data_IF_000787309930
#
_entry.id   IF_000787309930
#
_cell.length_a   1.000
_cell.length_b   1.000
_cell.length_c   1.000
_cell.angle_alpha   90.00
_cell.angle_beta   90.00
_cell.angle_gamma   90.00
#
_symmetry.space_group_name_H-M   'P 1'
#
loop_
_entity.id
_entity.type
_entity.pdbx_description
1 polymer ?
#
# COMPACT_ATOMS: atom_id res chain seq x y z
N UNK A 1 29.09 -54.32 -50.68
CA UNK A 1 27.98 -53.94 -49.78
C UNK A 1 28.51 -52.43 -48.77
N UNK A 2 27.88 -51.40 -49.33
CA UNK A 2 28.27 -50.40 -49.18
C UNK A 2 27.08 -49.63 -47.86
N UNK A 3 27.28 -49.88 -46.62
CA UNK A 3 26.22 -49.16 -45.32
C UNK A 3 26.67 -49.27 -44.36
N UNK A 4 27.34 -48.80 -43.77
CA UNK A 4 27.56 -47.99 -42.27
C UNK A 4 27.91 -46.79 -41.98
N UNK A 5 27.83 -45.48 -42.86
CA UNK A 5 28.42 -44.22 -42.97
C UNK A 5 26.96 -43.20 -42.36
N UNK A 6 25.62 -43.82 -42.78
CA UNK A 6 24.50 -42.72 -42.76
C UNK A 6 24.31 -42.75 -41.11
N UNK A 7 24.08 -44.18 -40.52
CA UNK A 7 23.52 -43.70 -39.40
C UNK A 7 24.14 -43.50 -37.89
N UNK A 8 25.72 -43.17 -38.43
CA UNK A 8 26.77 -42.11 -37.78
C UNK A 8 26.51 -40.95 -37.95
N UNK A 9 25.66 -40.58 -38.63
CA UNK A 9 25.77 -39.00 -39.55
C UNK A 9 24.44 -38.91 -38.66
N UNK A 10 23.69 -39.25 -38.88
CA UNK A 10 22.13 -38.86 -37.83
C UNK A 10 22.43 -38.84 -36.27
N UNK A 11 23.23 -39.99 -36.37
CA UNK A 11 22.85 -39.57 -34.73
C UNK A 11 24.20 -38.83 -33.78
N UNK A 12 24.92 -38.13 -34.91
CA UNK A 12 25.47 -36.97 -34.38
C UNK A 12 24.77 -35.67 -34.46
N UNK A 13 23.65 -35.43 -35.45
CA UNK A 13 22.90 -34.38 -35.85
C UNK A 13 21.97 -34.34 -34.53
N UNK A 14 21.44 -35.61 -34.42
CA UNK A 14 20.28 -35.23 -33.08
C UNK A 14 21.42 -34.98 -31.46
N UNK A 15 22.75 -35.41 -31.62
CA UNK A 15 23.08 -34.90 -30.28
C UNK A 15 23.43 -32.93 -30.23
N UNK A 16 23.50 -32.77 -31.46
CA UNK A 16 23.67 -31.38 -31.26
C UNK A 16 22.73 -30.20 -31.05
N UNK A 17 21.33 -30.89 -31.07
CA UNK A 17 20.08 -30.17 -31.35
C UNK A 17 19.69 -30.24 -29.69
N UNK A 18 20.09 -30.73 -28.40
CA UNK A 18 19.54 -30.75 -27.46
C UNK A 18 20.82 -29.62 -26.52
N UNK A 19 21.36 -28.54 -27.22
CA UNK A 19 22.12 -27.42 -26.64
C UNK A 19 21.00 -25.97 -26.86
N UNK A 20 19.78 -26.40 -26.86
CA UNK A 20 18.95 -25.73 -26.08
C UNK A 20 18.82 -24.71 -25.43
N UNK A 21 20.39 -23.40 -25.28
CA UNK A 21 21.07 -23.09 -24.33
C UNK A 21 19.72 -22.16 -23.30
N UNK A 22 19.29 -23.21 -22.31
CA UNK A 22 18.38 -22.75 -21.11
C UNK A 22 19.07 -20.84 -21.15
N UNK A 23 18.27 -19.86 -21.75
CA UNK A 23 19.30 -18.37 -21.56
C UNK A 23 19.42 -18.49 -19.85
N UNK A 24 20.65 -18.34 -19.51
CA UNK A 24 20.70 -18.21 -17.98
C UNK A 24 20.30 -16.99 -17.38
N UNK A 25 19.15 -16.85 -16.95
CA UNK A 25 18.73 -16.17 -16.04
C UNK A 25 19.51 -15.06 -15.66
N UNK A 26 19.54 -13.79 -16.08
CA UNK A 26 20.41 -12.29 -15.89
C UNK A 26 20.25 -11.77 -14.16
N UNK A 27 21.46 -11.61 -13.97
CA UNK A 27 21.50 -11.78 -11.94
C UNK A 27 21.07 -10.44 -11.92
N UNK A 28 20.43 -9.44 -12.81
CA UNK A 28 19.48 -8.11 -12.56
C UNK A 28 18.10 -8.45 -12.62
N UNK A 29 17.69 -9.54 -13.10
CA UNK A 29 16.09 -10.47 -13.07
C UNK A 29 15.98 -11.20 -11.72
N UNK A 30 17.01 -11.73 -11.08
CA UNK A 30 17.32 -12.86 -9.94
C UNK A 30 17.22 -11.76 -8.67
N UNK A 31 18.01 -10.61 -8.99
CA UNK A 31 17.50 -9.62 -7.86
C UNK A 31 16.51 -8.79 -7.90
N UNK A 32 15.85 -8.69 -8.93
CA UNK A 32 14.45 -7.82 -8.84
C UNK A 32 13.43 -9.32 -7.66
N UNK A 33 14.03 -10.40 -8.47
CA UNK A 33 12.72 -11.72 -7.98
C UNK A 33 13.40 -11.54 -6.37
N UNK A 34 14.38 -11.96 -6.28
CA UNK A 34 14.76 -11.52 -4.57
C UNK A 34 14.72 -10.47 -3.48
N UNK A 35 14.40 -9.39 -4.09
CA UNK A 35 13.89 -7.97 -3.25
C UNK A 35 12.29 -8.19 -3.31
N UNK A 36 11.40 -9.03 -4.18
CA UNK A 36 10.23 -8.77 -4.12
C UNK A 36 9.71 -10.12 -3.11
N UNK A 37 10.55 -11.07 -2.99
CA UNK A 37 10.46 -12.21 -2.67
C UNK A 37 10.64 -11.94 -1.14
N UNK A 38 11.87 -11.44 -0.75
CA UNK A 38 11.98 -10.79 1.04
C UNK A 38 11.34 -9.62 1.30
N UNK A 39 10.79 -9.04 0.16
CA UNK A 39 9.69 -8.57 0.70
C UNK A 39 8.37 -8.72 1.14
N UNK A 40 7.78 -9.85 0.64
CA UNK A 40 6.79 -10.43 0.62
C UNK A 40 6.69 -10.92 1.75
N UNK A 41 7.96 -11.76 1.78
CA UNK A 41 8.31 -12.49 3.30
C UNK A 41 8.27 -12.01 4.50
N UNK A 42 8.59 -10.68 4.45
CA UNK A 42 8.96 -9.95 5.67
C UNK A 42 8.11 -9.43 6.64
N UNK A 43 6.69 -9.60 6.71
CA UNK A 43 6.01 -9.73 7.66
C UNK A 43 5.94 -11.10 8.37
N UNK A 44 6.22 -12.56 7.78
CA UNK A 44 6.67 -13.62 8.51
C UNK A 44 8.52 -13.59 9.24
N UNK A 45 8.91 -13.44 8.14
CA UNK A 45 10.68 -13.05 8.42
C UNK A 45 10.99 -12.05 9.73
N UNK A 46 10.44 -11.46 10.03
CA UNK A 46 10.37 -9.97 10.34
C UNK A 46 11.61 -9.48 10.95
N UNK A 47 12.70 -9.90 9.28
CA UNK A 47 14.15 -9.74 9.34
C UNK A 47 14.61 -8.76 7.89
N UNK A 48 14.38 -7.41 8.68
CA UNK A 48 14.89 -6.39 7.25
C UNK A 48 16.18 -6.62 6.33
N UNK A 49 16.84 -7.40 7.22
CA UNK A 49 18.19 -7.76 6.70
C UNK A 49 18.46 -8.34 5.59
N UNK A 50 17.49 -9.28 5.64
CA UNK A 50 17.16 -10.47 3.90
C UNK A 50 17.12 -9.35 3.11
N UNK A 51 16.13 -7.96 2.96
CA UNK A 51 15.76 -7.39 2.12
C UNK A 51 17.62 -5.92 2.00
N UNK A 52 17.89 -5.72 3.28
CA UNK A 52 18.67 -4.46 2.81
C UNK A 52 20.10 -5.17 2.65
N UNK A 53 20.46 -6.42 2.28
CA UNK A 53 21.29 -7.03 2.05
C UNK A 53 21.77 -7.08 0.39
N UNK A 54 20.22 -6.82 0.25
CA UNK A 54 20.48 -6.83 -2.02
C UNK A 54 20.71 -5.44 -2.19
N UNK A 55 21.05 -4.22 -1.36
CA UNK A 55 21.23 -3.16 -1.72
C UNK A 55 22.77 -2.52 -1.22
N UNK A 56 23.20 -1.98 -2.33
CA UNK A 56 23.98 -1.23 -1.59
C UNK A 56 24.05 -0.16 -0.41
N UNK A 57 25.50 0.36 0.05
CA UNK A 57 24.88 1.16 1.17
C UNK A 57 25.13 2.89 0.90
N UNK A 58 25.07 3.12 -0.89
CA UNK A 58 24.92 4.25 -1.51
C UNK A 58 23.72 4.42 -2.16
N UNK A 59 23.04 3.60 -1.99
CA UNK A 59 21.36 3.30 -2.64
C UNK A 59 20.47 4.61 -2.49
N UNK A 60 20.22 4.71 -3.55
CA UNK A 60 18.93 6.14 -3.46
C UNK A 60 17.59 5.58 -4.08
N UNK A 61 16.46 5.95 -3.91
CA UNK A 61 15.19 5.67 -4.53
C UNK A 61 14.85 7.04 -4.59
N UNK A 62 14.32 7.57 -5.79
CA UNK A 62 13.55 8.26 -6.61
C UNK A 62 12.00 8.20 -6.87
N UNK A 63 11.14 8.47 -6.05
CA UNK A 63 9.71 8.03 -5.51
C UNK A 63 9.14 9.11 -6.25
N UNK A 64 7.99 8.26 -7.05
CA UNK A 64 6.60 9.30 -7.28
C UNK A 64 5.78 8.25 -6.98
N UNK A 65 5.02 8.84 -6.07
CA UNK A 65 3.22 8.10 -5.86
C UNK A 65 2.48 9.05 -6.18
N UNK A 66 1.13 8.46 -7.18
CA UNK A 66 0.14 9.10 -7.43
C UNK A 66 -0.78 8.14 -6.72
N UNK A 67 -2.03 9.42 -6.16
CA UNK A 67 -2.81 8.39 -5.09
C UNK A 67 -3.85 8.42 -6.18
N UNK A 68 -5.20 8.17 -5.86
CA UNK A 68 -6.58 8.31 -6.38
C UNK A 68 -6.84 8.96 -6.66
N UNK A 69 -6.46 10.39 -6.35
CA UNK A 69 -7.07 11.75 -6.33
C UNK A 69 -6.57 12.25 -7.88
N UNK A 70 -5.31 11.48 -8.66
CA UNK A 70 -4.42 11.98 -9.50
C UNK A 70 -3.26 13.07 -8.48
N UNK A 71 -3.05 13.33 -7.23
CA UNK A 71 -2.32 14.00 -6.73
C UNK A 71 -1.05 13.51 -6.97
N UNK A 72 0.13 13.97 -7.33
CA UNK A 72 1.74 13.30 -7.45
C UNK A 72 2.15 13.97 -6.20
N UNK A 73 2.70 13.04 -5.31
CA UNK A 73 4.04 13.65 -4.63
C UNK A 73 5.84 12.64 -4.99
N UNK A 74 6.40 13.60 -4.83
CA UNK A 74 7.44 13.62 -5.16
C UNK A 74 8.86 13.47 -3.85
N UNK A 75 9.21 12.48 -4.19
CA UNK A 75 10.25 12.08 -2.66
C UNK A 75 11.43 11.71 -3.30
N UNK A 76 12.94 11.63 -2.65
CA UNK A 76 13.95 10.89 -2.44
C UNK A 76 14.13 10.14 -1.20
N UNK A 77 14.80 8.71 -1.52
CA UNK A 77 15.16 8.11 -0.31
C UNK A 77 16.51 8.19 -0.51
N UNK A 78 17.64 7.24 0.72
CA UNK A 78 18.42 6.69 1.00
C UNK A 78 18.29 6.06 1.77
N UNK A 79 19.44 5.17 1.21
CA UNK A 79 19.76 3.65 2.63
C UNK A 79 19.27 3.74 4.01
N UNK A 80 19.40 4.39 4.79
CA UNK A 80 18.87 4.59 5.69
C UNK A 80 17.34 5.12 6.44
N UNK A 81 16.99 5.55 5.66
CA UNK A 81 15.48 6.43 4.99
C UNK A 81 15.04 4.92 5.20
N UNK A 82 15.61 4.23 4.14
CA UNK A 82 14.87 3.08 3.34
C UNK A 82 15.00 1.95 4.56
N UNK A 83 15.77 1.98 4.94
CA UNK A 83 15.99 0.81 6.58
C UNK A 83 14.90 1.20 7.32
N UNK A 84 14.99 2.64 7.94
CA UNK A 84 14.06 2.81 8.72
C UNK A 84 12.79 2.94 8.31
N UNK A 85 11.93 2.34 7.26
CA UNK A 85 11.12 2.59 6.86
C UNK A 85 10.29 1.36 7.21
N UNK A 86 11.43 0.29 6.81
CA UNK A 86 11.34 -1.07 6.80
C UNK A 86 11.25 -1.39 7.88
N UNK A 87 11.88 -1.08 8.90
CA UNK A 87 11.41 -1.56 10.17
C UNK A 87 10.36 -0.85 10.98
N UNK A 88 10.05 0.61 10.99
CA UNK A 88 8.18 1.24 10.77
C UNK A 88 7.55 0.27 10.64
N UNK A 89 7.14 -0.16 9.51
CA UNK A 89 6.28 -1.23 8.79
C UNK A 89 6.12 -2.48 9.88
N UNK A 90 7.11 -3.06 9.92
CA UNK A 90 7.21 -4.51 10.92
C UNK A 90 6.30 -3.67 12.15
N UNK A 91 6.32 -2.40 12.95
CA UNK A 91 5.33 -2.39 13.94
C UNK A 91 4.35 -2.28 14.24
N UNK A 92 3.81 -2.47 12.61
CA UNK A 92 1.98 -2.76 12.12
C UNK A 92 1.81 -3.72 12.06
N UNK A 93 1.52 -4.56 13.41
CA UNK A 93 1.02 -6.04 13.57
C UNK A 93 -0.13 -6.24 12.35
N UNK A 94 -1.24 -5.55 11.89
CA UNK A 94 -1.57 -5.85 11.11
C UNK A 94 -1.43 -5.23 9.28
N UNK A 95 -0.60 -4.93 9.35
CA UNK A 95 -0.23 -5.00 7.84
C UNK A 95 0.41 -6.11 7.18
N UNK A 96 -0.12 -5.82 5.78
CA UNK A 96 0.48 -7.03 5.05
C UNK A 96 0.62 -6.70 3.92
N UNK A 97 1.68 -6.61 3.10
CA UNK A 97 2.23 -6.17 1.96
C UNK A 97 2.59 -7.49 0.61
N UNK A 98 2.01 -6.95 0.24
CA UNK A 98 2.59 -8.23 -1.27
C UNK A 98 2.92 -7.25 -2.28
N UNK A 99 3.48 -8.38 -3.15
CA UNK A 99 4.20 -7.46 -4.57
C UNK A 99 4.14 -8.69 -5.61
N UNK A 100 4.16 -8.86 -6.52
CA UNK A 100 4.36 -9.64 -7.44
C UNK A 100 4.63 -8.95 -9.11
N UNK A 101 5.93 -9.33 -9.58
CA UNK A 101 5.76 -9.11 -11.01
C UNK A 101 5.06 -9.47 -12.17
N UNK A 102 4.65 -7.93 -12.19
CA UNK A 102 3.22 -8.12 -13.87
C UNK A 102 4.46 -8.58 -15.19
N UNK A 103 5.29 -7.66 -15.32
CA UNK A 103 6.05 -7.51 -16.95
C UNK A 103 7.03 -7.10 -16.58
N UNK A 104 8.31 -7.63 -16.85
CA UNK A 104 9.54 -6.92 -17.60
C UNK A 104 9.20 -5.87 -18.65
N UNK A 105 9.54 -4.80 -18.59
CA UNK A 105 9.32 -3.98 -19.36
C UNK A 105 10.93 -4.16 -20.67
N UNK A 106 12.21 -4.07 -19.73
CA UNK A 106 13.15 -3.36 -20.10
C UNK A 106 14.08 -4.58 -19.63
N UNK A 107 15.34 -5.06 -19.97
CA UNK A 107 16.27 -5.54 -19.38
C UNK A 107 17.80 -5.78 -19.85
N UNK A 108 18.62 -5.17 -19.16
CA UNK A 108 19.92 -5.03 -20.15
C UNK A 108 20.86 -5.41 -18.57
N UNK A 109 22.13 -6.42 -19.06
CA UNK A 109 23.09 -6.63 -18.08
C UNK A 109 24.68 -6.70 -19.36
N UNK A 110 25.57 -6.17 -18.38
CA UNK A 110 26.94 -5.74 -18.89
C UNK A 110 27.99 -6.41 -17.56
N UNK A 111 29.08 -6.55 -18.30
CA UNK A 111 29.80 -7.64 -17.07
C UNK A 111 30.05 -6.99 -15.50
N UNK A 112 29.86 -6.03 -15.18
CA UNK A 112 29.51 -5.11 -14.06
C UNK A 112 28.50 -4.07 -13.65
N UNK A 113 27.27 -3.81 -14.33
CA UNK A 113 26.31 -3.33 -14.25
C UNK A 113 25.29 -4.01 -14.89
N UNK A 114 23.81 -3.41 -14.58
CA UNK A 114 22.59 -4.08 -15.15
C UNK A 114 21.67 -3.09 -14.88
N UNK A 115 20.40 -3.07 -15.19
CA UNK A 115 19.28 -2.85 -15.59
C UNK A 115 17.94 -3.21 -15.76
N UNK A 116 17.02 -3.20 -15.31
CA UNK A 116 15.61 -3.53 -15.02
C UNK A 116 14.46 -2.69 -14.89
N UNK A 117 13.67 -2.82 -15.75
CA UNK A 117 12.52 -1.91 -15.78
C UNK A 117 11.12 -2.81 -15.58
N UNK A 118 10.54 -2.94 -14.48
CA UNK A 118 9.36 -3.62 -14.76
C UNK A 118 7.99 -2.82 -14.19
N UNK A 119 7.14 -3.70 -14.60
CA UNK A 119 5.43 -3.32 -13.81
C UNK A 119 5.43 -4.21 -12.98
N UNK A 120 5.68 -3.70 -11.30
CA UNK A 120 4.95 -4.73 -10.25
C UNK A 120 3.63 -4.49 -9.53
N UNK A 121 2.88 -5.53 -9.69
CA UNK A 121 1.74 -5.10 -9.03
C UNK A 121 1.96 -5.43 -7.73
N UNK A 122 1.33 -4.43 -6.51
CA UNK A 122 1.39 -4.35 -5.14
C UNK A 122 -0.15 -4.57 -4.57
N UNK A 123 -0.67 -5.23 -3.58
CA UNK A 123 -1.13 -5.12 -2.83
C UNK A 123 -0.90 -4.62 -1.33
N UNK A 124 -1.93 -4.15 -0.46
CA UNK A 124 -1.65 -3.42 0.88
C UNK A 124 -2.55 -4.30 1.55
N UNK A 125 -2.63 -4.50 3.04
CA UNK A 125 -3.97 -4.54 3.50
C UNK A 125 -4.00 -4.16 5.02
N UNK A 126 -4.72 -3.68 5.54
CA UNK A 126 -4.87 -3.71 6.93
C UNK A 126 -6.06 -4.13 7.73
N UNK A 127 -6.04 -5.12 8.31
CA UNK A 127 -7.25 -6.06 9.20
C UNK A 127 -8.11 -6.75 8.19
N UNK A 128 -7.19 -7.51 7.05
CA UNK A 128 -7.92 -7.68 6.12
C UNK A 128 -8.02 -7.11 4.77
N UNK A 129 -8.51 -5.83 4.84
CA UNK A 129 -9.09 -5.02 3.99
C UNK A 129 -7.99 -4.34 3.46
N UNK A 130 -8.35 -4.35 1.94
CA UNK A 130 -7.44 -3.67 1.07
C UNK A 130 -7.19 -1.49 1.57
N UNK A 131 -6.11 -2.06 1.86
CA UNK A 131 -5.59 -0.15 2.33
C UNK A 131 -5.47 0.19 1.48
N UNK A 132 -4.18 -0.41 0.07
CA UNK A 132 -3.90 0.14 -1.13
C UNK A 132 -3.89 -1.16 -2.30
N UNK A 133 -4.35 -0.70 -3.53
CA UNK A 133 -3.94 -1.53 -4.54
C UNK A 133 -3.25 -0.98 -5.76
N UNK A 134 -2.31 -1.23 -6.05
CA UNK A 134 -1.91 -1.17 -8.04
C UNK A 134 -0.56 -1.26 -8.26
N UNK A 135 -0.30 -0.41 -9.24
CA UNK A 135 1.13 -1.12 -9.57
C UNK A 135 2.41 -0.10 -9.44
N UNK A 136 3.25 -0.84 -9.97
CA UNK A 136 4.80 0.21 -9.71
C UNK A 136 5.42 0.19 -10.91
N UNK A 137 5.70 1.12 -11.42
CA UNK A 137 6.66 0.90 -12.32
C UNK A 137 8.01 1.23 -11.30
N UNK A 138 9.16 0.09 -11.99
CA UNK A 138 10.38 0.33 -11.00
C UNK A 138 11.29 -0.18 -11.96
N UNK A 139 12.40 0.87 -11.75
CA UNK A 139 13.70 0.93 -12.90
C UNK A 139 14.75 0.69 -11.31
N UNK A 140 15.36 -0.21 -11.64
CA UNK A 140 16.41 -0.72 -10.92
C UNK A 140 17.29 -0.77 -11.63
N UNK A 141 18.73 -0.14 -10.84
CA UNK A 141 20.15 -0.13 -11.75
C UNK A 141 20.94 -0.90 -10.55
N UNK A 142 21.60 -2.31 -10.96
CA UNK A 142 22.53 -3.27 -10.36
C UNK A 142 23.86 -3.03 -10.50
N UNK A 143 25.04 -2.66 -9.96
CA UNK A 143 26.25 -3.13 -9.72
C UNK A 143 27.37 -4.31 -9.19
N UNK A 144 28.27 -4.86 -9.58
CA UNK A 144 29.07 -5.63 -9.25
C UNK A 144 29.90 -5.23 -8.01
N UNK A 145 29.53 -5.08 -7.01
CA UNK A 145 30.27 -4.67 -5.69
C UNK A 145 30.85 -5.11 -4.90
N UNK A 146 32.15 -5.18 -5.06
CA UNK A 146 32.86 -6.52 -3.78
C UNK A 146 32.54 -7.47 -4.22
N UNK A 147 32.86 -7.93 -5.80
CA UNK A 147 32.24 -9.51 -6.00
C UNK A 147 30.70 -9.71 -5.58
N UNK A 148 29.81 -9.28 -5.34
CA UNK A 148 28.55 -9.23 -5.04
C UNK A 148 27.68 -7.76 -5.92
N UNK A 149 26.49 -8.91 -6.53
CA UNK A 149 25.76 -7.75 -7.02
C UNK A 149 24.38 -7.20 -6.07
N UNK A 150 24.55 -5.82 -6.27
CA UNK A 150 23.68 -5.02 -5.34
C UNK A 150 22.53 -4.12 -6.28
N UNK A 151 21.44 -3.36 -5.86
CA UNK A 151 20.72 -2.42 -6.28
C UNK A 151 21.54 -1.51 -5.89
N UNK A 152 21.75 -0.72 -6.59
CA UNK A 152 22.17 0.86 -6.20
C UNK A 152 21.57 2.27 -6.52
N UNK A 153 20.60 1.61 -7.09
CA UNK A 153 19.47 3.02 -7.56
C UNK A 153 18.41 2.56 -7.94
N UNK A 154 17.11 2.99 -7.80
CA UNK A 154 15.74 2.44 -7.61
C UNK A 154 15.34 4.05 -8.49
N UNK A 155 14.30 4.25 -9.22
CA UNK A 155 13.32 4.78 -9.89
C UNK A 155 11.79 4.40 -9.67
N UNK A 156 11.17 4.86 -9.24
CA UNK A 156 9.92 3.99 -8.40
C UNK A 156 8.78 5.08 -8.93
N UNK A 157 7.89 4.43 -10.16
CA UNK A 157 6.19 5.81 -10.14
C UNK A 157 5.69 4.23 -9.46
N UNK A 158 4.44 4.65 -8.42
CA UNK A 158 3.80 4.10 -7.64
C UNK A 158 2.34 4.60 -7.65
N UNK A 159 1.57 3.83 -8.79
CA UNK A 159 -0.31 4.44 -8.93
C UNK A 159 -0.59 3.85 -7.76
N UNK A 160 -1.34 4.29 -6.95
CA UNK A 160 -2.69 3.53 -6.24
C UNK A 160 -4.02 3.44 -7.46
N UNK A 161 -4.62 2.49 -6.90
CA UNK A 161 -5.77 1.99 -8.18
C UNK A 161 -6.92 1.79 -7.48
N UNK A 162 -6.83 1.36 -6.21
CA UNK A 162 -8.03 1.08 -5.32
C UNK A 162 -7.61 1.17 -3.83
N UNK A 163 -9.10 1.65 -2.76
CA UNK A 163 -8.20 1.63 -1.54
C UNK A 163 -9.73 1.35 -1.14
N UNK A 164 -10.32 0.58 0.15
CA UNK A 164 -11.14 0.11 0.61
C UNK A 164 -11.25 1.15 2.03
N UNK A 165 -9.61 1.22 2.71
CA UNK A 165 -9.97 1.82 4.02
C UNK A 165 -8.62 3.02 3.47
N UNK A 166 -8.68 4.72 4.17
CA UNK A 166 -7.81 5.31 4.36
C UNK A 166 -7.92 6.21 4.85
N UNK A 167 -7.57 7.59 4.46
CA UNK A 167 -8.07 9.08 4.89
C UNK A 167 -8.77 9.64 4.18
N UNK A 168 -9.82 10.19 5.17
CA UNK A 168 -11.13 10.59 4.44
C UNK A 168 -10.67 12.17 4.93
N UNK A 169 -11.66 13.06 4.71
CA UNK A 169 -11.78 14.41 4.53
C UNK A 169 -13.57 14.46 4.54
N UNK A 170 -13.84 15.44 6.08
CA UNK A 170 -14.99 15.22 6.12
C UNK A 170 -15.14 16.99 6.72
N UNK A 171 -16.06 17.82 5.73
CA UNK A 171 -16.88 19.11 5.72
C UNK A 171 -17.85 19.29 6.96
N UNK A 172 -17.52 19.66 8.24
CA UNK A 172 -18.43 19.63 9.14
C UNK A 172 -19.48 21.39 9.14
N UNK A 173 -20.88 21.28 8.82
CA UNK A 173 -21.38 22.84 8.93
C UNK A 173 -22.21 22.39 9.78
N UNK A 174 -22.11 24.07 10.66
CA UNK A 174 -22.85 23.83 12.18
C UNK A 174 -23.77 24.88 11.81
N UNK A 175 -24.98 24.59 11.90
CA UNK A 175 -26.06 25.98 12.29
C UNK A 175 -26.51 26.18 14.10
N UNK A 176 -25.83 26.52 14.79
CA UNK A 176 -25.91 26.82 15.92
C UNK A 176 -25.09 25.29 16.85
N UNK A 177 -25.41 24.83 18.11
CA UNK A 177 -25.08 23.48 18.68
C UNK A 177 -25.43 22.63 18.24
N UNK A 178 -27.15 22.45 17.79
CA UNK A 178 -28.11 21.45 18.00
C UNK A 178 -28.33 21.05 16.35
N UNK A 179 -28.22 21.54 15.35
CA UNK A 179 -28.12 21.30 13.99
C UNK A 179 -26.12 20.55 13.14
N UNK A 180 -25.95 20.17 12.49
CA UNK A 180 -24.68 19.54 11.65
C UNK A 180 -24.78 18.79 10.50
N UNK A 181 -24.79 19.33 9.05
CA UNK A 181 -24.67 18.66 8.39
C UNK A 181 -23.09 18.05 8.18
N UNK A 182 -22.98 16.75 7.32
CA UNK A 182 -21.34 16.42 7.45
C UNK A 182 -21.30 15.86 5.56
N UNK A 183 -20.61 16.73 4.77
CA UNK A 183 -19.99 15.68 3.44
C UNK A 183 -18.72 15.33 3.72
N UNK A 184 -18.78 14.34 3.99
CA UNK A 184 -17.34 12.78 4.25
C UNK A 184 -17.64 12.45 2.83
N UNK A 185 -15.61 12.50 2.34
CA UNK A 185 -15.05 11.41 0.85
C UNK A 185 -14.35 11.06 1.79
N UNK A 186 -14.55 9.88 1.63
CA UNK A 186 -14.50 8.64 1.86
C UNK A 186 -13.85 7.08 0.33
N UNK A 187 -12.77 6.32 0.56
CA UNK A 187 -12.02 5.67 -0.09
C UNK A 187 -13.25 4.91 -0.47
N UNK A 188 -13.21 4.05 -1.48
CA UNK A 188 -14.19 3.15 -1.80
C UNK A 188 -14.09 2.30 -3.32
N UNK A 189 -13.01 1.62 -3.21
CA UNK A 189 -12.37 0.87 -3.87
C UNK A 189 -11.95 1.70 -5.03
N UNK A 190 -12.22 1.90 -6.05
CA UNK A 190 -11.43 2.47 -7.09
C UNK A 190 -11.18 4.04 -7.53
N UNK A 191 -12.01 4.68 -6.51
CA UNK A 191 -12.77 6.11 -6.11
C UNK A 191 -12.41 6.46 -4.68
N UNK A 192 -12.91 8.04 -4.74
CA UNK A 192 -13.10 8.54 -3.01
C UNK A 192 -14.80 8.29 -3.22
N UNK A 193 -16.03 8.23 -2.60
CA UNK A 193 -16.90 8.08 -2.37
C UNK A 193 -17.29 9.09 -1.74
N UNK A 194 -18.49 9.81 -1.73
CA UNK A 194 -19.09 11.01 -1.10
C UNK A 194 -20.48 10.67 -0.55
N UNK A 195 -20.86 11.32 0.82
CA UNK A 195 -21.74 10.67 1.97
C UNK A 195 -22.50 12.18 2.08
N UNK A 196 -23.70 12.59 2.15
CA UNK A 196 -24.01 13.49 3.40
C UNK A 196 -24.89 13.15 4.12
N UNK A 197 -24.51 13.37 5.44
CA UNK A 197 -25.31 12.62 6.87
C UNK A 197 -25.98 14.33 7.49
N UNK A 198 -26.87 14.45 8.58
CA UNK A 198 -27.17 15.45 9.02
C UNK A 198 -27.49 15.08 10.28
N UNK A 199 -26.98 15.70 11.38
CA UNK A 199 -26.97 15.56 12.64
C UNK A 199 -27.48 16.36 13.66
N UNK A 200 -28.88 15.91 14.53
CA UNK A 200 -29.52 16.38 15.57
C UNK A 200 -29.35 16.23 17.13
N UNK A 201 -28.41 17.32 17.46
CA UNK A 201 -28.22 17.12 19.20
C UNK A 201 -29.37 18.17 19.37
N UNK A 202 -29.83 17.05 20.68
CA UNK A 202 -31.97 17.50 21.32
C UNK A 202 -30.46 17.36 22.95
N UNK A 203 -31.22 18.31 23.78
CA UNK A 203 -31.16 18.24 25.26
C UNK A 203 -32.42 18.64 25.48
N UNK A 204 -32.86 17.34 26.49
CA UNK A 204 -33.75 17.47 27.21
C UNK A 204 -33.84 16.56 28.37
N UNK A 205 -34.52 17.34 29.69
CA UNK A 205 -34.18 16.84 30.86
C UNK A 205 -33.03 16.54 31.48
N UNK A 206 -31.96 17.14 31.02
CA UNK A 206 -30.48 16.52 31.08
C UNK A 206 -30.04 15.54 30.45
N UNK A 207 -30.91 14.88 29.56
CA UNK A 207 -30.21 13.70 28.53
C UNK A 207 -29.93 14.60 27.33
N UNK A 208 -28.72 14.85 26.59
CA UNK A 208 -28.20 15.03 25.32
C UNK A 208 -28.27 13.46 24.47
N UNK A 209 -29.00 13.68 23.12
CA UNK A 209 -28.79 12.83 22.45
C UNK A 209 -28.52 13.49 21.01
N UNK A 210 -27.49 12.59 20.15
CA UNK A 210 -27.24 12.60 18.74
C UNK A 210 -28.02 11.59 18.02
N UNK A 211 -28.82 12.28 16.91
CA UNK A 211 -29.92 11.40 15.71
C UNK A 211 -28.64 12.09 14.74
N UNK A 212 -28.27 10.59 14.27
CA UNK A 212 -28.13 10.46 12.95
C UNK A 212 -29.37 10.56 11.81
N UNK A 213 -29.52 11.27 11.22
CA UNK A 213 -30.53 11.23 10.15
C UNK A 213 -30.30 10.98 8.98
N UNK A 214 -30.44 9.76 8.56
CA UNK A 214 -30.02 8.78 7.33
C UNK A 214 -31.17 7.89 7.01
N UNK A 215 -31.32 6.95 6.17
CA UNK A 215 -32.56 6.54 6.30
C UNK A 215 -33.14 5.23 7.02
N UNK A 216 -31.69 4.98 7.84
CA UNK A 216 -32.11 4.33 9.37
C UNK A 216 -31.72 5.51 10.44
N UNK A 217 -32.34 6.11 10.91
CA UNK A 217 -32.32 7.10 11.89
C UNK A 217 -31.35 6.25 13.45
N UNK A 218 -30.03 7.06 13.44
CA UNK A 218 -29.11 6.25 14.59
C UNK A 218 -29.12 7.19 15.62
N UNK A 219 -29.91 6.77 16.54
CA UNK A 219 -29.77 7.46 17.66
C UNK A 219 -28.28 7.52 18.66
N UNK A 220 -27.42 8.31 19.22
CA UNK A 220 -26.31 8.21 20.22
C UNK A 220 -26.68 8.89 21.18
N UNK A 221 -26.24 8.40 22.45
CA UNK A 221 -26.42 9.05 23.70
C UNK A 221 -25.16 10.01 24.41
N UNK A 222 -25.05 11.20 24.40
CA UNK A 222 -24.13 11.90 24.99
C UNK A 222 -24.53 12.59 26.38
N UNK A 223 -23.61 12.17 27.70
CA UNK A 223 -23.61 11.86 29.04
C UNK A 223 -22.94 13.42 29.28
N UNK A 224 -23.78 13.77 30.53
CA UNK A 224 -23.30 14.81 31.39
C UNK A 224 -21.78 15.07 31.52
N UNK A 225 -21.28 13.96 31.84
CA UNK A 225 -19.67 14.28 31.61
C UNK A 225 -18.57 13.86 30.59
N UNK A 226 -19.47 13.83 29.52
CA UNK A 226 -18.87 14.26 27.72
C UNK A 226 -19.25 13.20 27.57
N UNK A 227 -19.00 11.79 27.91
CA UNK A 227 -18.92 10.62 26.97
C UNK A 227 -20.31 10.45 26.12
N UNK A 228 -19.13 10.01 25.19
CA UNK A 228 -20.37 9.79 23.66
C UNK A 228 -20.81 8.22 23.48
N UNK A 229 -21.98 7.65 23.27
CA UNK A 229 -22.07 6.48 23.41
C UNK A 229 -23.03 5.51 22.06
N UNK A 230 -22.68 4.99 21.65
CA UNK A 230 -23.14 3.82 20.65
C UNK A 230 -23.87 2.60 21.71
N UNK A 231 -25.16 2.65 21.22
CA UNK A 231 -25.82 1.43 22.50
C UNK A 231 -24.95 1.13 23.55
N UNK A 232 -25.12 2.42 24.44
CA UNK A 232 -24.30 1.92 26.08
C UNK A 232 -22.89 1.74 26.00
N UNK A 233 -21.58 1.70 24.71
CA UNK A 233 -20.23 1.46 24.44
C UNK A 233 -19.90 2.82 24.51
N UNK A 234 -19.16 3.21 24.81
CA UNK A 234 -18.58 4.63 25.19
C UNK A 234 -17.46 4.65 23.64
N UNK A 235 -17.76 5.55 22.74
CA UNK A 235 -17.20 5.60 21.62
C UNK A 235 -16.23 7.00 21.76
N UNK A 236 -16.64 7.56 22.57
CA UNK A 236 -15.29 8.92 22.62
C UNK A 236 -16.16 9.83 24.26
N UNK A 237 -15.35 10.81 24.19
CA UNK A 237 -15.55 11.94 25.53
C UNK A 237 -15.52 13.25 24.66
N UNK A 238 -16.38 14.41 24.91
CA UNK A 238 -16.86 15.48 24.19
C UNK A 238 -17.33 16.68 25.02
N UNK A 239 -16.86 17.46 25.05
CA UNK A 239 -17.26 18.75 26.01
C UNK A 239 -17.98 19.48 24.88
N UNK A 240 -18.20 19.51 23.72
CA UNK A 240 -18.91 20.25 22.82
C UNK A 240 -19.83 19.35 22.08
N UNK A 241 -21.02 19.77 21.52
CA UNK A 241 -21.82 19.39 20.61
C UNK A 241 -21.35 19.07 18.93
N UNK A 242 -20.12 20.17 18.19
CA UNK A 242 -19.15 19.51 17.60
C UNK A 242 -18.53 18.36 17.48
N UNK A 243 -17.91 18.36 18.48
CA UNK A 243 -16.87 17.55 18.65
C UNK A 243 -17.49 15.93 19.10
N UNK A 244 -18.79 16.26 20.00
CA UNK A 244 -19.53 14.94 20.04
C UNK A 244 -19.81 14.12 18.71
N UNK A 245 -20.69 15.18 17.52
CA UNK A 245 -21.00 14.78 16.50
C UNK A 245 -19.53 13.97 15.29
N UNK A 246 -18.24 15.12 15.75
CA UNK A 246 -17.07 14.16 15.54
C UNK A 246 -16.58 13.16 15.60
N UNK A 247 -16.82 12.65 16.57
CA UNK A 247 -16.50 10.91 17.67
C UNK A 247 -17.76 10.60 16.54
N UNK A 248 -19.24 10.65 16.57
CA UNK A 248 -19.75 9.67 16.16
C UNK A 248 -19.36 9.89 14.50
N UNK A 249 -19.34 10.44 13.60
CA UNK A 249 -18.55 10.56 12.42
C UNK A 249 -17.32 9.55 12.52
N UNK A 250 -16.45 9.44 13.35
CA UNK A 250 -15.24 8.97 13.41
C UNK A 250 -15.74 6.95 13.70
N UNK A 251 -16.77 7.17 14.58
CA UNK A 251 -17.00 5.71 14.77
C UNK A 251 -17.70 5.65 13.66
N UNK A 252 -18.90 6.04 12.88
CA UNK A 252 -19.67 5.55 12.48
C UNK A 252 -18.69 5.21 10.63
N UNK A 253 -17.69 6.24 10.48
CA UNK A 253 -16.60 5.96 9.28
C UNK A 253 -15.27 4.69 9.99
N UNK A 254 -15.28 4.58 11.01
CA UNK A 254 -14.06 3.94 11.45
C UNK A 254 -13.32 2.15 11.05
N UNK A 255 -14.87 1.60 10.29
CA UNK A 255 -14.25 1.07 9.31
C UNK A 255 -13.46 1.34 8.22
N UNK A 256 -13.57 2.25 7.47
CA UNK A 256 -13.18 2.87 6.48
C UNK A 256 -12.34 3.83 6.29
N UNK A 257 -12.49 4.61 7.67
CA UNK A 257 -11.39 5.81 7.75
C UNK A 257 -10.49 5.48 8.47
N UNK A 258 -8.97 5.26 8.66
CA UNK A 258 -7.86 5.47 9.10
C UNK A 258 -8.02 6.74 9.97
N UNK A 259 -7.96 7.57 9.24
CA UNK A 259 -8.29 8.85 9.67
C UNK A 259 -8.95 9.93 9.36
N UNK A 260 -9.94 10.75 9.82
CA UNK A 260 -10.95 11.44 9.42
C UNK A 260 -10.14 13.03 9.38
N UNK A 261 -9.84 13.86 8.55
CA UNK A 261 -9.62 15.53 8.87
C UNK A 261 -10.73 16.07 8.59
N UNK A 262 -11.54 16.76 9.77
CA UNK A 262 -12.74 17.71 9.29
C UNK A 262 -12.00 18.81 9.15
N UNK A 263 -12.78 19.92 8.56
CA UNK A 263 -12.33 21.51 7.83
C UNK A 263 -13.74 21.41 8.08
#
# INVERSE_FOLDING_TARGET
>A
MKKPTILKLVMAVTLLSFFTGFAQEKQVSTLLKSYIQASNQLGVTKDVNNILSLFDSSYKNNIAYVGLTGVVNKSTVDFDQFSNQLSENLKNHNYNFTMSVGEIIYESQKKRAGTISALINFESKIEGKIAEKGTILMNLVTALVKDEWKIILNNTVRVSEASEIGNCVCYLFSKGESFFNAETYYPAGVEYNKEYKSFRVSIKEGKRTIINKSKDDKAFDWTENGDVLDNGVIIGNAETSDKAVQIVLSHVYGETCTKINFS
#
